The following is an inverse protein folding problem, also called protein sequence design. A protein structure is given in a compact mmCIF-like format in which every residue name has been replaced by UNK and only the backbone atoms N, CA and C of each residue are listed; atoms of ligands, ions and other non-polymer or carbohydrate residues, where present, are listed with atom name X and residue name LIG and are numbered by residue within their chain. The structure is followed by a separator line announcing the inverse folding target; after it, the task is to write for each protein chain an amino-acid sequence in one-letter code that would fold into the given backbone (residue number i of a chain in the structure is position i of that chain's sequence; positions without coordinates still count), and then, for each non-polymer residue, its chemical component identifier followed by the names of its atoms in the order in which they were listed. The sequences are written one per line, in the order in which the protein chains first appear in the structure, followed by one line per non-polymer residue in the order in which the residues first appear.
data_IF_257596889061
#
_entry.id   IF_257596889061
#
_cell.length_a   1.000
_cell.length_b   1.000
_cell.length_c   1.000
_cell.angle_alpha   90.00
_cell.angle_beta   90.00
_cell.angle_gamma   90.00
#
_symmetry.space_group_name_H-M   'P 1'
#
loop_
_entity.id
_entity.type
_entity.pdbx_description
1 polymer ?
#
# COMPACT_ATOMS: atom_id res chain seq x y z
N UNK A 1 -17.98 52.79 29.33
CA UNK A 1 -16.96 52.40 28.73
C UNK A 1 -16.27 51.55 28.38
N UNK A 2 -16.60 50.34 29.45
CA UNK A 2 -15.85 48.77 29.10
C UNK A 2 -16.41 47.86 28.27
N UNK A 3 -17.74 48.22 27.53
CA UNK A 3 -18.42 47.47 26.66
C UNK A 3 -17.55 47.81 25.20
N UNK A 4 -17.18 49.08 25.36
CA UNK A 4 -16.57 49.36 24.20
C UNK A 4 -15.01 48.86 23.63
N UNK A 5 -14.81 48.99 24.66
CA UNK A 5 -12.94 48.24 24.98
C UNK A 5 -13.61 46.83 24.57
N UNK A 6 -14.44 46.08 25.11
CA UNK A 6 -14.44 45.01 25.12
C UNK A 6 -14.89 44.12 23.70
N UNK A 7 -15.64 44.89 22.68
CA UNK A 7 -16.09 44.91 21.52
C UNK A 7 -14.86 45.43 20.65
N UNK A 8 -14.02 46.35 21.02
CA UNK A 8 -12.79 46.45 19.98
C UNK A 8 -11.54 45.40 20.43
N UNK A 9 -11.66 44.80 21.50
CA UNK A 9 -10.51 43.68 21.19
C UNK A 9 -10.69 42.35 21.11
N UNK A 10 -12.44 42.36 20.79
CA UNK A 10 -12.73 41.29 20.05
C UNK A 10 -12.43 40.91 18.80
N UNK A 11 -12.66 42.26 18.09
CA UNK A 11 -12.74 42.97 16.98
C UNK A 11 -11.31 42.52 16.47
N UNK A 12 -9.94 43.30 16.99
CA UNK A 12 -8.70 42.93 16.61
C UNK A 12 -8.32 41.71 17.11
N UNK A 13 -8.91 40.66 17.61
CA UNK A 13 -8.45 39.18 17.74
C UNK A 13 -9.35 38.38 16.57
N UNK A 14 -10.36 38.90 16.31
CA UNK A 14 -10.56 38.25 14.73
C UNK A 14 -9.38 38.13 13.83
N UNK A 15 -9.70 39.55 13.13
CA UNK A 15 -8.52 40.21 12.00
C UNK A 15 -6.96 39.95 12.59
N UNK A 16 -6.48 39.32 13.52
CA UNK A 16 -5.32 39.06 13.67
C UNK A 16 -5.43 37.34 13.17
N UNK A 17 -6.24 36.69 13.67
CA UNK A 17 -7.37 35.26 12.79
C UNK A 17 -6.96 35.22 11.88
N UNK A 18 -7.67 36.40 10.95
CA UNK A 18 -8.18 36.10 9.71
C UNK A 18 -6.51 36.47 8.96
N UNK A 19 -5.91 37.30 9.31
CA UNK A 19 -4.26 37.70 8.86
C UNK A 19 -3.90 36.43 9.04
N UNK A 20 -4.18 35.79 10.21
CA UNK A 20 -3.16 34.11 10.41
C UNK A 20 -3.80 33.32 9.48
N UNK A 21 -4.40 32.97 9.27
CA UNK A 21 -5.36 31.76 8.14
C UNK A 21 -4.84 32.58 6.79
N UNK A 22 -4.71 33.69 6.08
CA UNK A 22 -4.24 34.11 5.05
C UNK A 22 -2.77 34.11 5.09
N UNK A 23 -1.80 34.15 5.68
CA UNK A 23 -0.55 33.72 5.86
C UNK A 23 -0.26 32.32 5.83
N UNK A 24 -0.81 31.64 6.60
CA UNK A 24 -0.90 29.91 6.47
C UNK A 24 -1.41 29.73 5.09
N UNK A 25 -2.63 30.07 4.61
CA UNK A 25 -3.00 29.61 3.09
C UNK A 25 -2.07 30.54 2.25
N UNK A 26 -1.29 31.06 1.98
CA UNK A 26 -0.29 31.54 1.00
C UNK A 26 1.33 30.81 1.33
N UNK A 27 1.54 30.53 2.33
CA UNK A 27 2.45 29.55 2.76
C UNK A 27 2.62 28.16 2.10
N UNK A 28 1.08 27.70 2.49
CA UNK A 28 0.55 26.66 1.75
C UNK A 28 0.49 26.65 -0.13
N UNK A 29 0.11 27.77 -0.31
CA UNK A 29 -0.26 28.11 -2.26
C UNK A 29 1.26 27.60 -2.42
N UNK A 30 2.26 28.88 -1.92
CA UNK A 30 3.77 28.22 -2.44
C UNK A 30 4.45 27.22 -2.25
N UNK A 31 4.16 26.34 -1.28
CA UNK A 31 4.79 25.13 -1.30
C UNK A 31 3.99 23.86 -2.11
N UNK A 32 2.37 23.70 -2.23
CA UNK A 32 2.17 23.56 -3.40
C UNK A 32 2.16 23.28 -4.79
N UNK A 33 2.75 24.49 -5.15
CA UNK A 33 2.88 25.19 -6.71
C UNK A 33 4.46 25.05 -6.33
N UNK A 34 5.62 24.16 -5.56
CA UNK A 34 6.89 24.30 -5.58
C UNK A 34 7.02 23.31 -6.21
N UNK A 35 8.31 22.76 -7.38
CA UNK A 35 8.71 20.92 -7.79
C UNK A 35 8.84 20.50 -7.12
N UNK A 36 8.84 19.54 -7.11
CA UNK A 36 9.31 18.33 -6.50
C UNK A 36 10.47 17.97 -6.75
N UNK A 37 11.58 17.23 -5.98
CA UNK A 37 13.06 16.77 -6.18
C UNK A 37 12.87 15.30 -5.59
N UNK A 38 12.52 14.99 -6.56
CA UNK A 38 12.43 12.82 -6.27
C UNK A 38 14.10 12.62 -6.12
N UNK A 39 14.19 11.46 -5.02
CA UNK A 39 15.23 11.30 -4.92
C UNK A 39 15.87 10.02 -5.77
N UNK A 40 14.92 9.72 -6.34
CA UNK A 40 14.68 8.25 -7.91
C UNK A 40 14.20 8.84 -9.22
N UNK A 41 15.14 8.97 -9.84
CA UNK A 41 14.63 8.93 -11.14
C UNK A 41 14.18 8.12 -12.33
N UNK A 42 13.80 6.69 -11.69
CA UNK A 42 12.98 5.73 -12.42
C UNK A 42 11.30 5.57 -11.26
N UNK A 43 11.46 6.00 -9.98
CA UNK A 43 10.23 6.44 -9.51
C UNK A 43 9.82 8.02 -9.74
N UNK A 44 10.48 8.69 -10.22
CA UNK A 44 9.83 10.29 -10.44
C UNK A 44 9.20 9.89 -11.89
N UNK A 45 10.10 9.10 -12.59
CA UNK A 45 9.26 8.86 -13.92
C UNK A 45 8.02 8.12 -13.64
N UNK A 46 7.83 7.16 -12.93
CA UNK A 46 6.41 5.96 -12.46
C UNK A 46 5.03 7.35 -11.99
N UNK A 47 5.86 8.07 -11.36
CA UNK A 47 4.56 8.97 -10.36
C UNK A 47 4.15 10.20 -11.88
N UNK A 48 5.41 10.25 -12.40
CA UNK A 48 5.02 11.21 -13.48
C UNK A 48 3.69 10.89 -14.46
N UNK A 49 3.96 9.29 -14.65
CA UNK A 49 2.96 8.71 -15.57
C UNK A 49 1.59 8.58 -14.85
N UNK A 50 1.85 8.25 -13.59
CA UNK A 50 0.31 8.30 -12.76
C UNK A 50 -0.44 9.55 -12.60
N UNK A 51 0.19 10.74 -12.74
CA UNK A 51 -0.14 12.03 -13.04
C UNK A 51 -1.09 12.70 -14.76
N UNK A 52 0.02 11.77 -15.19
CA UNK A 52 -0.27 11.84 -17.15
C UNK A 52 0.66 11.54 -18.04
N UNK A 53 0.33 10.96 -18.81
CA UNK A 53 1.20 10.37 -20.36
C UNK A 53 2.43 10.30 -20.59
N UNK A 54 1.83 12.62 -20.51
CA UNK A 54 3.32 12.80 -20.95
C UNK A 54 3.66 14.41 -20.00
N UNK A 55 3.77 14.08 -18.73
CA UNK A 55 4.38 14.57 -17.65
C UNK A 55 5.39 14.59 -17.56
N UNK A 56 6.56 15.56 -17.40
CA UNK A 56 7.97 15.49 -17.42
C UNK A 56 8.28 15.64 -15.86
N UNK A 57 8.67 14.40 -15.09
CA UNK A 57 9.29 14.57 -13.75
C UNK A 57 9.84 15.71 -13.36
N UNK A 58 10.36 16.54 -14.33
CA UNK A 58 11.18 17.91 -13.91
C UNK A 58 9.74 18.96 -13.36
N UNK A 59 8.74 18.61 -14.03
CA UNK A 59 7.41 19.65 -14.32
C UNK A 59 6.42 19.30 -13.33
N UNK A 60 6.54 18.13 -12.06
CA UNK A 60 5.64 17.76 -11.18
C UNK A 60 5.89 18.56 -9.69
N UNK A 61 4.57 18.89 -9.48
CA UNK A 61 5.03 19.81 -8.38
C UNK A 61 4.10 19.22 -7.40
N UNK A 62 4.23 19.56 -6.11
CA UNK A 62 3.60 18.76 -4.47
C UNK A 62 2.54 18.69 -4.82
N UNK A 63 1.40 20.03 -5.45
CA UNK A 63 0.25 19.30 -5.53
C UNK A 63 -0.53 18.35 -6.44
N UNK A 64 0.58 17.88 -7.39
CA UNK A 64 0.18 17.27 -8.15
C UNK A 64 0.60 15.75 -7.54
N UNK A 65 1.68 15.46 -7.00
CA UNK A 65 1.57 14.52 -6.30
C UNK A 65 0.81 13.87 -4.79
N UNK A 66 0.28 15.07 -4.32
CA UNK A 66 -0.32 15.62 -3.02
C UNK A 66 -1.69 14.85 -3.76
N UNK A 67 -1.83 14.61 -5.04
CA UNK A 67 -3.74 14.52 -5.63
C UNK A 67 -3.83 12.89 -6.19
N UNK A 68 -2.70 12.28 -5.78
CA UNK A 68 -2.12 10.73 -6.00
C UNK A 68 -2.98 9.91 -5.06
N UNK A 69 -3.97 9.18 -5.37
CA UNK A 69 -4.93 8.38 -4.70
C UNK A 69 -4.49 6.66 -4.72
N UNK A 70 -3.73 6.26 -6.18
CA UNK A 70 -3.73 5.07 -6.82
C UNK A 70 -1.87 5.52 -7.26
N UNK A 71 -1.18 4.46 -7.03
CA UNK A 71 -0.09 4.21 -7.54
C UNK A 71 0.51 3.03 -7.29
N UNK A 72 0.63 2.43 -8.73
CA UNK A 72 1.05 1.34 -9.72
C UNK A 72 2.36 1.70 -9.94
N UNK A 73 3.36 0.71 -8.92
CA UNK A 73 4.79 0.53 -9.39
C UNK A 73 5.28 -0.88 -9.38
N UNK A 74 6.64 -0.64 -10.32
CA UNK A 74 7.03 -1.78 -11.22
C UNK A 74 8.29 -2.61 -9.56
N UNK A 75 8.72 -3.87 -9.99
CA UNK A 75 9.62 -4.61 -9.39
C UNK A 75 10.44 -3.30 -8.46
N UNK A 76 10.57 -3.60 -7.08
CA UNK A 76 10.97 -2.83 -5.95
C UNK A 76 12.93 -2.87 -6.67
N UNK A 77 13.24 -3.62 -7.17
CA UNK A 77 14.55 -3.77 -7.81
C UNK A 77 15.37 -2.71 -8.56
N UNK A 78 13.75 -1.98 -9.71
CA UNK A 78 14.16 -1.00 -10.59
C UNK A 78 14.72 -0.04 -9.85
N UNK A 79 14.47 0.32 -8.71
CA UNK A 79 15.07 1.76 -7.82
C UNK A 79 15.74 1.73 -6.75
N UNK A 80 16.65 3.18 -6.95
CA UNK A 80 17.63 3.24 -5.93
C UNK A 80 17.03 3.25 -4.59
N UNK A 81 15.37 4.34 -4.00
CA UNK A 81 14.82 3.55 -3.21
C UNK A 81 13.57 4.11 -3.49
N UNK A 82 12.85 3.78 -2.78
CA UNK A 82 11.22 3.70 -2.66
C UNK A 82 10.46 5.20 -2.06
N UNK A 83 11.41 5.82 -1.17
CA UNK A 83 10.88 7.06 -0.53
C UNK A 83 10.23 8.78 -0.75
N UNK A 84 10.51 8.38 -2.57
CA UNK A 84 9.16 9.11 -2.89
C UNK A 84 7.93 8.99 -3.17
N UNK A 85 7.76 7.59 -2.52
CA UNK A 85 6.50 7.33 -2.02
C UNK A 85 5.49 8.29 -1.03
N UNK A 86 6.69 8.38 -0.06
CA UNK A 86 6.28 9.10 0.71
C UNK A 86 5.57 10.41 0.50
N UNK A 87 5.70 11.14 -0.94
CA UNK A 87 5.72 12.43 -1.42
C UNK A 87 3.99 12.10 -1.93
N UNK A 88 2.97 11.05 -1.87
CA UNK A 88 1.71 11.03 -2.37
C UNK A 88 1.13 10.38 -0.98
N UNK A 89 0.72 11.82 -0.44
CA UNK A 89 0.04 11.91 1.17
C UNK A 89 -1.19 11.45 1.39
N UNK A 90 -1.84 11.42 0.04
CA UNK A 90 -3.70 11.00 0.29
C UNK A 90 -3.66 9.38 -0.70
N UNK A 91 -2.63 9.12 -1.14
CA UNK A 91 -2.70 7.38 -1.20
C UNK A 91 -3.50 6.53 -0.93
N UNK A 92 -4.45 5.99 -1.35
CA UNK A 92 -5.08 4.95 -0.80
C UNK A 92 -4.58 3.48 -1.04
N UNK A 93 -4.27 3.27 -2.34
CA UNK A 93 -4.11 2.38 -3.02
C UNK A 93 -2.23 1.87 -3.47
N UNK A 94 -1.41 1.39 -2.80
CA UNK A 94 -0.45 1.04 -3.58
C UNK A 94 -0.28 -0.50 -4.01
N UNK A 95 0.11 -0.53 -5.39
CA UNK A 95 0.63 -1.84 -5.69
C UNK A 95 2.03 -1.51 -6.42
N UNK A 96 2.30 -2.84 -5.66
CA UNK A 96 4.06 -3.25 -6.11
C UNK A 96 3.84 -4.54 -7.03
N UNK A 97 4.61 -4.46 -8.44
CA UNK A 97 4.41 -5.38 -8.87
C UNK A 97 5.68 -5.78 -9.46
N UNK A 98 5.88 -7.44 -9.68
CA UNK A 98 7.11 -8.47 -10.13
C UNK A 98 7.27 -7.62 -11.48
N UNK A 99 6.21 -7.37 -12.51
CA UNK A 99 5.90 -7.13 -14.07
C UNK A 99 5.79 -5.51 -14.57
N UNK A 100 6.29 -4.72 -14.81
CA UNK A 100 7.06 -3.52 -15.61
C UNK A 100 7.79 -4.15 -16.69
N UNK A 101 7.44 -3.27 -18.04
CA UNK A 101 7.66 -2.97 -19.59
C UNK A 101 8.96 -2.88 -19.75
N UNK A 102 9.66 -2.46 -18.90
CA UNK A 102 11.57 -2.63 -19.35
C UNK A 102 12.48 -3.18 -17.86
N UNK A 103 12.69 -4.35 -18.21
CA UNK A 103 13.84 -4.89 -18.07
C UNK A 103 14.96 -4.48 -18.16
N UNK A 104 15.75 -3.47 -16.94
CA UNK A 104 16.96 -3.12 -16.97
C UNK A 104 17.85 -4.44 -16.94
N UNK A 105 18.32 -5.42 -18.06
CA UNK A 105 18.91 -6.93 -17.25
C UNK A 105 20.31 -5.99 -16.73
N UNK A 106 20.24 -6.66 -15.23
CA UNK A 106 21.35 -6.40 -14.26
C UNK A 106 22.65 -6.85 -14.74
N UNK A 107 23.64 -5.81 -14.70
CA UNK A 107 25.15 -6.22 -14.86
C UNK A 107 25.43 -7.46 -14.55
N UNK A 108 25.51 -8.80 -15.25
CA UNK A 108 26.57 -9.59 -14.81
C UNK A 108 25.72 -10.97 -13.80
N UNK A 109 25.29 -11.64 -14.28
CA UNK A 109 25.08 -13.54 -13.69
C UNK A 109 25.55 -13.71 -11.89
N UNK A 110 27.06 -13.53 -11.78
CA UNK A 110 27.65 -14.04 -10.61
C UNK A 110 27.51 -13.20 -9.16
N UNK A 111 26.96 -12.04 -9.15
CA UNK A 111 26.81 -10.99 -8.06
C UNK A 111 25.34 -10.91 -8.10
N UNK A 112 24.13 -11.39 -8.95
CA UNK A 112 22.83 -11.67 -8.64
C UNK A 112 22.43 -11.83 -7.41
N UNK A 113 21.99 -13.60 -7.02
CA UNK A 113 21.61 -13.93 -5.45
C UNK A 113 22.26 -12.62 -4.21
N UNK A 114 23.64 -12.75 -4.11
CA UNK A 114 24.14 -11.41 -3.35
C UNK A 114 23.64 -10.07 -3.22
N UNK A 115 23.25 -9.45 -4.26
CA UNK A 115 22.93 -7.94 -4.31
C UNK A 115 21.55 -7.95 -4.42
N UNK A 116 20.39 -8.84 -5.08
CA UNK A 116 19.17 -9.09 -5.00
C UNK A 116 18.56 -9.32 -3.57
N UNK A 117 19.71 -9.39 -2.59
CA UNK A 117 19.46 -10.52 -0.90
C UNK A 117 19.56 -9.06 -0.28
N UNK A 118 20.70 -8.00 -0.36
CA UNK A 118 21.00 -6.58 0.66
C UNK A 118 20.09 -5.44 -0.11
N UNK A 119 19.41 -5.32 -1.39
CA UNK A 119 18.31 -4.62 -2.00
C UNK A 119 16.83 -4.69 -1.53
N UNK A 120 16.56 -6.40 -1.23
CA UNK A 120 15.09 -7.46 -0.42
C UNK A 120 15.71 -6.50 1.12
N UNK A 121 16.40 -6.33 1.81
CA UNK A 121 16.61 -6.34 2.69
C UNK A 121 16.41 -4.66 3.12
N UNK A 122 17.01 -3.68 2.07
CA UNK A 122 16.82 -2.30 2.08
C UNK A 122 15.66 -2.22 1.80
N UNK A 123 14.96 -2.47 0.74
CA UNK A 123 13.20 -2.30 0.25
C UNK A 123 12.85 -2.59 1.71
N UNK A 124 12.32 -3.92 2.11
CA UNK A 124 11.74 -4.56 3.57
C UNK A 124 11.90 -3.14 4.49
N UNK A 125 13.42 -2.57 4.39
CA UNK A 125 12.90 -1.33 5.82
C UNK A 125 12.23 -0.15 5.49
N UNK A 126 12.36 -0.12 4.25
CA UNK A 126 11.61 1.32 3.30
C UNK A 126 10.06 0.94 3.21
N UNK A 127 9.98 0.01 2.76
CA UNK A 127 8.50 -0.06 3.28
C UNK A 127 8.09 -0.38 4.29
N UNK A 128 8.89 -0.81 5.44
CA UNK A 128 8.39 -0.88 7.07
C UNK A 128 8.23 0.42 7.47
N UNK A 129 9.08 1.42 7.04
CA UNK A 129 9.04 2.72 7.25
C UNK A 129 7.58 3.73 6.57
N UNK A 130 7.99 3.43 5.26
CA UNK A 130 6.89 4.19 3.89
C UNK A 130 5.31 3.62 4.09
N UNK A 131 5.25 2.26 4.09
CA UNK A 131 3.27 2.68 4.06
C UNK A 131 2.61 3.09 5.33
N UNK A 132 3.26 2.70 6.55
CA UNK A 132 2.94 2.99 7.86
C UNK A 132 2.48 4.54 7.55
N UNK A 133 3.74 4.79 7.33
CA UNK A 133 3.32 6.94 7.31
C UNK A 133 2.26 7.30 6.43
N UNK A 134 1.57 6.50 4.96
CA UNK A 134 0.78 6.86 4.33
C UNK A 134 -0.87 6.63 5.09
N UNK A 135 -1.43 7.66 5.57
CA UNK A 135 -2.62 7.32 6.64
C UNK A 135 -4.06 7.03 5.41
N UNK A 136 -3.64 7.14 4.76
CA UNK A 136 -4.77 7.43 3.61
C UNK A 136 -5.13 5.60 2.84
N UNK A 137 -4.07 4.73 3.49
CA UNK A 137 -3.63 3.74 2.73
C UNK A 137 -5.12 2.22 2.87
N UNK A 138 -5.62 2.06 1.91
CA UNK A 138 -6.55 1.24 2.21
C UNK A 138 -6.08 -0.40 1.58
N UNK A 139 -5.51 -0.16 0.15
CA UNK A 139 -5.25 -1.15 -0.18
C UNK A 139 -3.66 -1.22 -0.68
N UNK A 140 -3.24 -2.53 -0.31
CA UNK A 140 -1.28 -3.03 -0.28
C UNK A 140 -1.90 -4.17 -1.48
N UNK A 141 -1.25 -4.00 -2.53
CA UNK A 141 -1.01 -5.05 -3.22
C UNK A 141 0.46 -5.34 -3.50
N UNK A 142 0.99 -6.40 -3.22
CA UNK A 142 2.82 -6.85 -3.29
C UNK A 142 1.83 -8.32 -4.24
N UNK A 143 3.25 -7.85 -5.54
CA UNK A 143 3.44 -9.54 -5.93
C UNK A 143 5.10 -9.89 -6.42
N UNK A 144 5.30 -11.05 -5.99
CA UNK A 144 6.80 -11.54 -6.17
C UNK A 144 7.15 -12.54 -7.83
N UNK A 145 6.44 -11.89 -8.37
CA UNK A 145 5.88 -13.17 -9.75
C UNK A 145 7.13 -13.50 -10.39
N UNK A 146 8.47 -12.92 -10.14
CA UNK A 146 9.79 -12.85 -10.73
C UNK A 146 10.75 -13.51 -9.53
N UNK A 147 10.45 -13.83 -8.56
CA UNK A 147 11.28 -14.36 -7.42
C UNK A 147 12.77 -13.36 -6.80
N UNK A 148 12.18 -12.16 -7.70
CA UNK A 148 13.99 -11.32 -7.37
C UNK A 148 13.65 -10.39 -5.71
N UNK A 149 12.63 -10.59 -5.47
CA UNK A 149 12.41 -9.82 -4.25
C UNK A 149 12.09 -10.92 -3.10
N UNK A 150 13.05 -10.57 -2.18
CA UNK A 150 12.39 -11.73 -1.24
C UNK A 150 11.56 -10.88 0.04
N UNK A 151 10.91 -9.79 -0.19
CA UNK A 151 10.15 -9.01 0.42
C UNK A 151 9.39 -10.24 1.31
N UNK A 152 9.63 -10.94 2.75
CA UNK A 152 9.15 -11.69 3.67
C UNK A 152 8.08 -11.40 4.80
N UNK A 153 8.36 -9.88 5.15
CA UNK A 153 7.83 -9.76 6.48
C UNK A 153 7.17 -8.44 5.94
N UNK A 154 5.80 -8.83 6.63
CA UNK A 154 4.70 -7.54 6.12
C UNK A 154 4.15 -7.12 7.43
N UNK A 155 5.12 -7.00 8.53
CA UNK A 155 4.64 -6.65 9.53
C UNK A 155 4.29 -5.03 9.73
N UNK A 156 4.55 -4.47 8.47
CA UNK A 156 4.30 -2.92 8.68
C UNK A 156 2.48 -3.20 8.40
N UNK A 157 1.97 -3.79 8.00
CA UNK A 157 0.92 -3.58 7.72
C UNK A 157 -0.09 -3.53 8.88
N UNK A 158 0.51 -4.17 9.95
CA UNK A 158 -0.50 -4.11 10.92
C UNK A 158 -0.26 -2.66 12.14
N UNK A 159 0.54 -1.99 11.06
CA UNK A 159 0.18 -0.03 11.47
C UNK A 159 -0.61 0.45 10.69
N UNK A 160 -1.13 0.37 9.14
CA UNK A 160 -2.07 0.85 8.80
C UNK A 160 -3.71 0.53 8.89
N UNK A 161 -3.75 1.59 10.14
CA UNK A 161 -5.61 1.58 10.99
C UNK A 161 -6.70 1.43 9.78
N UNK A 162 -6.40 1.97 8.13
CA UNK A 162 -7.47 1.89 7.46
C UNK A 162 -7.66 1.03 6.21
N UNK A 163 -6.31 -0.13 6.39
CA UNK A 163 -6.05 -1.41 5.71
C UNK A 163 -7.63 -2.33 5.79
N UNK A 164 -7.82 -2.02 4.19
CA UNK A 164 -9.53 -2.59 3.85
C UNK A 164 -8.93 -3.98 3.22
N UNK A 165 -7.88 -4.04 2.18
CA UNK A 165 -7.86 -5.22 1.36
C UNK A 165 -6.34 -4.96 1.56
N UNK A 166 -6.02 -6.63 1.73
CA UNK A 166 -4.01 -6.93 1.13
C UNK A 166 -4.73 -7.72 0.49
N UNK A 167 -3.27 -7.97 -0.64
CA UNK A 167 -2.60 -8.79 -1.80
C UNK A 167 -1.45 -8.98 -1.69
N UNK A 168 -1.34 -10.23 -1.45
CA UNK A 168 0.37 -10.89 -1.04
C UNK A 168 0.17 -11.80 -2.67
N UNK A 169 1.08 -11.76 -3.67
CA UNK A 169 1.00 -12.72 -4.42
C UNK A 169 2.38 -13.47 -4.66
N UNK A 170 2.77 -14.77 -5.18
CA UNK A 170 3.67 -15.35 -4.92
C UNK A 170 4.41 -15.10 -4.49
N UNK A 171 4.97 -15.19 -2.98
CA UNK A 171 5.60 -14.97 -2.09
C UNK A 171 5.48 -15.70 -0.93
N UNK A 172 6.69 -15.59 -0.66
CA UNK A 172 7.12 -16.77 0.78
C UNK A 172 6.82 -15.40 2.21
N UNK A 173 5.81 -15.60 2.76
CA UNK A 173 5.71 -14.74 3.86
C UNK A 173 6.29 -15.25 5.14
N UNK A 174 7.10 -14.21 6.42
CA UNK A 174 7.77 -15.04 7.44
C UNK A 174 7.29 -15.47 8.21
N UNK A 175 6.13 -14.89 8.66
CA UNK A 175 4.76 -15.15 9.65
C UNK A 175 3.56 -14.07 9.40
N UNK A 176 2.11 -14.92 9.29
CA UNK A 176 1.16 -14.34 9.23
C UNK A 176 0.25 -13.44 10.68
N UNK A 177 1.13 -13.76 11.54
CA UNK A 177 1.03 -12.80 12.93
C UNK A 177 0.33 -11.02 13.06
N UNK A 178 1.00 -11.02 11.60
CA UNK A 178 0.47 -9.21 11.89
C UNK A 178 -0.95 -9.13 10.96
N UNK A 179 -1.61 -9.83 10.38
CA UNK A 179 -2.82 -10.15 10.54
C UNK A 179 -3.95 -9.90 11.81
N UNK A 180 -3.31 -10.01 12.50
CA UNK A 180 -3.87 -10.38 13.96
C UNK A 180 -4.00 -8.48 14.48
N UNK A 181 -3.71 -7.79 13.83
CA UNK A 181 -3.73 -6.16 14.31
C UNK A 181 -4.14 -5.74 13.05
N UNK A 182 -4.93 -6.46 11.69
CA UNK A 182 -5.55 -5.78 10.71
C UNK A 182 -7.25 -6.23 10.41
N UNK A 183 -7.34 -5.40 11.83
CA UNK A 183 -9.32 -5.77 12.00
C UNK A 183 -9.88 -5.02 11.13
N UNK A 184 -9.68 -4.24 10.50
CA UNK A 184 -10.59 -3.61 9.29
C UNK A 184 -10.47 -4.20 8.07
N UNK A 185 -9.83 -5.32 7.38
CA UNK A 185 -9.50 -6.41 6.63
C UNK A 185 -10.96 -7.23 5.99
N UNK A 186 -11.56 -6.48 4.58
CA UNK A 186 -12.31 -7.19 4.22
C UNK A 186 -12.29 -8.26 3.12
N UNK A 187 -11.46 -8.08 2.59
CA UNK A 187 -10.58 -8.50 1.29
C UNK A 187 -9.33 -9.02 1.84
N UNK A 188 -8.53 -10.69 1.38
CA UNK A 188 -7.17 -10.67 1.26
C UNK A 188 -7.49 -11.92 0.09
N UNK A 189 -5.97 -11.65 -0.34
CA UNK A 189 -5.86 -12.57 -1.49
C UNK A 189 -3.89 -12.52 -1.57
N UNK A 190 -3.89 -14.22 -1.47
CA UNK A 190 -2.77 -15.10 -0.88
C UNK A 190 -2.18 -15.72 -1.87
N UNK A 191 -2.78 -15.82 -3.40
CA UNK A 191 -2.68 -16.49 -4.29
C UNK A 191 -0.85 -16.85 -4.21
N UNK A 192 -0.79 -18.48 -4.59
CA UNK A 192 1.30 -18.55 -4.70
C UNK A 192 1.94 -18.43 -3.36
N UNK A 193 1.23 -18.26 -2.24
CA UNK A 193 1.99 -17.71 -0.85
C UNK A 193 1.98 -18.58 0.22
N UNK A 194 2.81 -18.97 0.64
CA UNK A 194 2.85 -19.93 1.33
C UNK A 194 2.27 -20.28 2.77
N UNK A 195 0.97 -19.82 3.14
CA UNK A 195 0.13 -20.25 4.16
C UNK A 195 -0.95 -21.66 3.82
N UNK A 196 -1.09 -21.86 5.21
CA UNK A 196 -0.93 -23.24 5.45
C UNK A 196 -2.44 -23.92 6.30
N UNK A 197 -2.29 -22.68 7.55
CA UNK A 197 -3.05 -22.74 8.49
C UNK A 197 -4.49 -21.80 8.40
N UNK A 198 -5.47 -22.24 8.63
CA UNK A 198 -6.40 -21.51 8.71
C UNK A 198 -6.93 -20.38 9.82
N UNK A 199 -6.16 -21.04 10.71
CA UNK A 199 -5.94 -19.89 11.93
C UNK A 199 -5.06 -18.72 11.84
N UNK A 200 -4.26 -18.70 11.02
CA UNK A 200 -3.83 -17.41 10.34
C UNK A 200 -4.97 -16.48 9.73
N UNK A 201 -6.01 -16.41 9.40
CA UNK A 201 -7.29 -15.94 8.92
C UNK A 201 -8.14 -15.92 9.88
N UNK A 202 -8.40 -16.97 10.65
CA UNK A 202 -9.78 -16.49 12.01
C UNK A 202 -9.90 -15.15 12.58
N UNK A 203 -8.26 -14.73 12.77
CA UNK A 203 -8.45 -13.30 13.64
C UNK A 203 -9.63 -11.53 12.90
N UNK A 204 -9.59 -12.12 11.39
CA UNK A 204 -9.18 -11.40 10.49
C UNK A 204 -11.36 -11.51 10.90
N UNK A 205 -12.15 -10.67 11.86
CA UNK A 205 -13.25 -10.78 11.79
C UNK A 205 -14.40 -10.63 10.56
N UNK A 206 -14.11 -9.48 9.98
CA UNK A 206 -14.86 -8.70 8.97
C UNK A 206 -14.25 -9.28 7.62
N UNK A 207 -13.97 -10.78 6.98
CA UNK A 207 -13.36 -10.87 5.69
C UNK A 207 -14.88 -10.99 5.28
N UNK A 208 -14.94 -10.43 3.87
CA UNK A 208 -15.94 -10.73 2.98
C UNK A 208 -15.71 -11.49 1.76
N UNK A 209 -14.18 -11.41 1.48
CA UNK A 209 -13.35 -12.08 0.71
C UNK A 209 -12.25 -12.90 0.90
N UNK A 210 -11.86 -14.36 0.45
CA UNK A 210 -10.55 -14.68 0.63
C UNK A 210 -9.91 -15.59 -0.01
N UNK A 211 -9.05 -15.15 -0.75
CA UNK A 211 -8.23 -16.02 -1.87
C UNK A 211 -7.36 -16.54 -1.89
N UNK A 212 -6.94 -18.10 -1.46
CA UNK A 212 -5.89 -18.90 -1.39
C UNK A 212 -5.62 -19.16 -2.30
N UNK A 213 -6.09 -19.24 -3.74
CA UNK A 213 -5.55 -20.09 -4.24
C UNK A 213 -4.22 -20.47 -4.67
N UNK A 214 -3.51 -21.93 -5.42
CA UNK A 214 -2.28 -22.16 -5.17
C UNK A 214 -1.63 -21.81 -3.90
N UNK A 215 -1.83 -22.31 -2.64
CA UNK A 215 -1.58 -22.34 -1.56
C UNK A 215 -1.25 -23.54 -0.96
N UNK A 216 -0.36 -24.00 -0.16
CA UNK A 216 -0.32 -25.05 0.70
C UNK A 216 -2.11 -25.32 1.38
N UNK A 217 -2.40 -23.88 1.80
CA UNK A 217 -3.68 -23.81 2.55
C UNK A 217 -4.93 -24.83 2.07
N UNK A 218 -4.96 -24.64 0.60
CA UNK A 218 -6.10 -24.55 -0.48
C UNK A 218 -5.90 -26.04 -0.71
N UNK A 219 -4.76 -26.29 -0.61
CA UNK A 219 -4.12 -28.37 -1.12
C UNK A 219 -4.86 -29.19 0.35
N UNK A 220 -5.26 -28.30 1.56
CA UNK A 220 -5.14 -29.28 2.45
C UNK A 220 -7.07 -28.99 2.91
N UNK A 221 -7.74 -30.46 2.65
CA UNK A 221 -9.11 -30.01 2.60
C UNK A 221 -10.23 -30.07 4.21
N UNK A 222 -9.15 -30.42 4.91
CA UNK A 222 -9.38 -29.74 6.15
C UNK A 222 -9.33 -28.90 6.92
N UNK A 223 -7.99 -27.59 6.27
CA UNK A 223 -7.83 -26.47 6.92
C UNK A 223 -8.67 -25.96 5.47
N UNK A 224 -9.12 -26.20 4.64
CA UNK A 224 -10.26 -25.54 3.88
C UNK A 224 -11.76 -25.39 4.55
N UNK A 225 -12.32 -26.90 5.16
CA UNK A 225 -13.19 -26.54 5.94
C UNK A 225 -13.48 -26.32 7.17
N UNK A 226 -12.34 -25.90 7.92
CA UNK A 226 -11.91 -25.11 9.03
C UNK A 226 -11.97 -23.52 8.66
N UNK A 227 -12.12 -23.04 7.19
CA UNK A 227 -12.00 -21.97 7.10
C UNK A 227 -13.34 -20.98 6.53
N UNK A 228 -14.25 -22.66 5.98
CA UNK A 228 -15.62 -22.30 5.64
C UNK A 228 -16.36 -22.40 6.53
N UNK A 229 -16.12 -23.21 7.89
CA UNK A 229 -17.00 -23.08 8.91
C UNK A 229 -16.74 -21.64 9.64
N UNK A 230 -15.33 -21.31 9.98
CA UNK A 230 -14.83 -19.44 10.50
C UNK A 230 -15.70 -18.80 10.01
N UNK A 231 -16.10 -18.53 8.06
CA UNK A 231 -16.22 -17.69 7.39
C UNK A 231 -17.49 -18.15 7.18
N UNK A 232 -18.68 -18.59 6.76
CA UNK A 232 -19.26 -18.98 6.81
C UNK A 232 -20.62 -17.95 5.25
N UNK A 233 -20.37 -16.42 5.63
CA UNK A 233 -20.58 -15.70 4.70
C UNK A 233 -19.73 -15.09 3.67
N UNK A 234 -18.10 -15.42 4.04
CA UNK A 234 -17.18 -14.86 2.61
C UNK A 234 -17.34 -16.06 1.62
N UNK A 235 -16.93 -15.30 0.55
CA UNK A 235 -16.23 -15.55 -0.41
C UNK A 235 -15.06 -16.22 -0.66
N UNK A 236 -15.00 -17.71 -0.75
CA UNK A 236 -13.21 -18.39 -0.57
C UNK A 236 -12.90 -18.61 -2.11
N UNK A 237 -12.10 -18.26 -2.44
CA UNK A 237 -11.38 -18.76 -3.96
C UNK A 237 -10.55 -19.92 -3.52
N UNK A 238 -10.22 -21.03 -3.74
CA UNK A 238 -9.28 -22.21 -3.69
C UNK A 238 -8.67 -22.60 -4.67
N UNK A 239 -9.41 -22.49 -6.11
CA UNK A 239 -8.80 -22.50 -7.33
C UNK A 239 -9.50 -21.53 -8.28
N UNK A 240 -8.69 -21.54 -9.41
CA UNK A 240 -9.85 -20.59 -10.57
C UNK A 240 -11.12 -21.07 -10.65
N UNK A 241 -11.49 -22.44 -10.73
CA UNK A 241 -13.22 -22.86 -10.99
C UNK A 241 -13.85 -22.84 -9.36
N UNK A 242 -12.90 -23.05 -8.76
CA UNK A 242 -14.16 -23.32 -7.13
C UNK A 242 -13.57 -22.54 -6.78
N UNK A 243 -15.40 -21.51 -6.23
CA UNK A 243 -14.94 -20.79 -5.05
C UNK A 243 -16.54 -21.72 -4.03
N UNK A 244 -16.04 -21.56 -2.79
CA UNK A 244 -16.79 -21.74 -1.76
C UNK A 244 -17.84 -20.49 -1.25
N UNK A 245 -18.66 -20.85 -0.27
CA UNK A 245 -19.61 -20.03 0.06
C UNK A 245 -20.51 -19.27 -0.43
N UNK A 246 -20.73 -19.36 -1.51
CA UNK A 246 -21.80 -18.80 -3.14
C UNK A 246 -23.04 -19.41 -2.76
N UNK A 247 -23.89 -19.09 -1.62
CA UNK A 247 -25.28 -19.48 -2.13
C UNK A 247 -25.70 -19.04 -3.36
N UNK A 248 -25.88 -20.07 -4.18
CA UNK A 248 -26.74 -19.91 -5.69
C UNK A 248 -27.75 -19.66 -5.33
N UNK A 249 -28.80 -18.93 -4.84
CA UNK A 249 -29.90 -18.43 -4.79
C UNK A 249 -30.51 -18.70 -6.26
N UNK A 250 -30.77 -19.53 -7.20
CA UNK A 250 -30.87 -19.80 -8.39
C UNK A 250 -32.56 -18.61 -8.29
N UNK A 251 -32.94 -17.86 -8.78
CA UNK A 251 -33.85 -17.15 -9.40
C UNK A 251 -34.26 -18.06 -10.61
#
# INVERSE_FOLDING_TARGET
MEQKIKKNKVGICCFSLVIFFMICFALYYVRMNRHVKFKDSDMAYEISRTIGPNVNPENVKYKDVYAIKELNIGFPGKYDTLEDIKLCKNLRILTINGGGDKWKPLKKEEDIDFLLYEQAQKYQKELSDIVPSLKRIEIFSFSNYLENCNISNFDFLAKCSNMKVIKIYDSTVSDFGFLKKCSKVKEIYLWGSNIKDADDLKSLKNLETICIYDTPLSKDETEVESLCKAFPNAKIFISEDKVQNIDIKEE
#
